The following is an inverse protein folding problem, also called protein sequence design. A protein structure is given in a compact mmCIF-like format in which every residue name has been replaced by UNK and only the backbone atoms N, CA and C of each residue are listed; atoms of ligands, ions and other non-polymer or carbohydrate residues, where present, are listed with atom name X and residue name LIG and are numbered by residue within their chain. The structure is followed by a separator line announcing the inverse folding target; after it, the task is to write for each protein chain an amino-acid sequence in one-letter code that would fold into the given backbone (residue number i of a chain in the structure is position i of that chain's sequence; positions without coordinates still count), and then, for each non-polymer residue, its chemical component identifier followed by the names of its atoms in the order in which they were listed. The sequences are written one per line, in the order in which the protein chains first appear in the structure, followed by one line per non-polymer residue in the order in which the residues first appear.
data_IF_480856698380
#
_entry.id   IF_480856698380
#
_cell.length_a   1.000
_cell.length_b   1.000
_cell.length_c   1.000
_cell.angle_alpha   90.00
_cell.angle_beta   90.00
_cell.angle_gamma   90.00
#
_symmetry.space_group_name_H-M   'P 1'
#
loop_
_entity.id
_entity.type
_entity.pdbx_description
1 polymer ?
#
# COMPACT_ATOMS: atom_id res chain seq x y z
N UNK A 1 15.66 2.33 8.42
CA UNK A 1 15.08 3.73 7.28
C UNK A 1 15.45 5.03 8.15
N UNK A 2 17.18 4.85 8.47
CA UNK A 2 17.57 6.01 9.04
C UNK A 2 17.09 7.27 9.66
N UNK A 3 15.65 6.90 10.40
CA UNK A 3 14.73 8.13 11.37
C UNK A 3 15.80 7.78 12.90
N UNK A 4 16.16 9.34 13.07
CA UNK A 4 17.07 9.32 14.00
C UNK A 4 16.06 9.28 15.70
N UNK A 5 16.77 8.27 16.61
CA UNK A 5 16.37 7.86 17.57
C UNK A 5 15.25 8.95 18.66
N UNK A 6 15.78 10.24 18.63
CA UNK A 6 14.65 11.51 19.34
C UNK A 6 13.53 11.67 18.39
N UNK A 7 13.71 11.22 17.48
CA UNK A 7 12.17 11.71 16.69
C UNK A 7 11.61 10.23 16.69
N UNK A 8 11.88 9.32 16.24
CA UNK A 8 11.59 8.14 17.16
C UNK A 8 10.53 8.11 18.33
N UNK A 9 12.01 8.07 19.60
CA UNK A 9 11.10 8.70 20.89
C UNK A 9 9.24 9.35 20.70
N UNK A 10 9.98 10.55 19.82
CA UNK A 10 8.90 11.66 19.93
C UNK A 10 7.44 11.34 19.60
N UNK A 11 7.56 10.58 18.45
CA UNK A 11 6.83 10.44 17.70
C UNK A 11 5.70 8.70 18.63
N UNK A 12 6.68 8.28 19.41
CA UNK A 12 6.47 6.63 20.23
C UNK A 12 5.46 7.24 21.35
N UNK A 13 5.90 8.71 21.76
CA UNK A 13 5.02 9.56 23.25
C UNK A 13 4.10 10.30 22.62
N UNK A 14 3.95 10.51 21.19
CA UNK A 14 2.57 11.28 20.22
C UNK A 14 1.23 10.40 20.46
N UNK A 15 1.54 9.00 20.57
CA UNK A 15 0.78 7.68 19.82
C UNK A 15 0.69 7.10 21.28
N UNK A 16 1.52 7.26 22.21
CA UNK A 16 1.23 6.14 23.23
C UNK A 16 -0.60 6.62 23.92
N UNK A 17 -0.82 5.92 24.63
CA UNK A 17 -2.02 5.95 25.16
C UNK A 17 -3.10 6.84 24.85
N UNK A 18 -3.24 7.06 23.38
CA UNK A 18 -4.50 7.60 22.29
C UNK A 18 -5.56 6.87 22.85
N UNK A 19 -6.52 7.37 23.48
CA UNK A 19 -8.23 7.41 22.95
C UNK A 19 -9.23 8.52 21.94
N UNK A 20 -10.01 7.38 22.23
CA UNK A 20 -11.10 8.06 21.18
C UNK A 20 -12.85 8.12 21.45
N UNK A 21 -13.26 8.87 21.29
CA UNK A 21 -14.74 9.05 21.46
C UNK A 21 -15.73 9.05 20.21
N UNK A 22 -16.61 8.77 19.87
CA UNK A 22 -17.26 9.35 18.32
C UNK A 22 -18.96 9.45 19.02
N UNK A 23 -18.54 10.60 18.46
CA UNK A 23 -19.96 11.42 18.59
C UNK A 23 -21.01 10.22 17.45
N UNK A 24 -21.94 9.78 18.20
CA UNK A 24 -23.56 9.04 17.62
C UNK A 24 -24.93 10.39 17.85
N UNK A 25 -25.84 10.06 17.29
CA UNK A 25 -27.31 10.72 17.08
C UNK A 25 -27.96 10.37 18.45
N UNK A 26 -27.52 9.17 19.38
CA UNK A 26 -27.58 9.19 20.65
C UNK A 26 -26.55 9.12 21.74
N UNK A 27 -25.72 10.47 21.42
CA UNK A 27 -24.53 11.04 21.91
C UNK A 27 -23.23 10.62 22.53
N UNK A 28 -22.32 10.98 22.72
CA UNK A 28 -21.12 10.41 22.55
C UNK A 28 -20.81 8.94 23.21
N UNK A 29 -19.79 8.29 22.55
CA UNK A 29 -19.75 5.94 23.33
C UNK A 29 -18.67 7.12 24.11
N UNK A 30 -18.48 5.54 24.99
CA UNK A 30 -17.17 5.75 25.90
C UNK A 30 -16.16 5.89 24.94
N UNK A 31 -14.97 6.21 25.82
CA UNK A 31 -13.69 6.85 25.61
C UNK A 31 -13.15 5.07 25.22
N UNK A 32 -12.97 4.72 24.14
CA UNK A 32 -11.50 3.79 23.95
C UNK A 32 -10.74 4.04 23.44
N UNK A 33 -9.45 2.85 23.76
CA UNK A 33 -8.05 3.51 23.20
C UNK A 33 -7.72 2.82 21.56
N UNK A 34 -6.83 3.67 21.33
CA UNK A 34 -6.72 3.25 20.02
C UNK A 34 -4.74 2.61 20.03
N UNK A 35 -5.18 1.34 19.36
CA UNK A 35 -4.01 0.58 19.36
C UNK A 35 -3.07 0.66 18.64
N UNK A 36 -3.53 1.15 17.32
CA UNK A 36 -2.82 1.02 15.83
C UNK A 36 -3.82 2.18 14.86
N UNK A 37 -2.22 2.25 14.07
CA UNK A 37 -2.68 3.47 13.20
C UNK A 37 -2.35 5.01 13.02
N UNK A 38 -2.48 5.76 12.02
CA UNK A 38 -2.35 7.13 12.12
C UNK A 38 -3.44 7.90 12.46
N UNK A 39 -3.47 9.08 13.07
CA UNK A 39 -4.27 10.33 13.02
C UNK A 39 -4.91 10.63 11.73
N UNK A 40 -6.58 10.95 11.81
CA UNK A 40 -6.91 11.40 10.65
C UNK A 40 -6.39 12.69 10.82
N UNK A 41 -6.51 13.81 9.81
CA UNK A 41 -5.98 15.09 9.79
C UNK A 41 -4.91 16.01 10.45
N UNK A 42 -3.84 14.88 10.80
CA UNK A 42 -2.75 15.33 11.45
C UNK A 42 -1.83 14.80 10.25
N UNK A 43 -1.08 16.41 10.23
CA UNK A 43 -0.17 16.85 9.20
C UNK A 43 1.30 16.11 9.19
N UNK A 44 1.31 14.75 9.93
CA UNK A 44 2.37 13.72 10.05
C UNK A 44 2.17 12.25 9.46
N UNK A 45 0.52 12.05 9.45
CA UNK A 45 -0.11 11.33 9.20
C UNK A 45 0.43 10.29 7.70
N UNK A 46 0.34 11.16 6.53
CA UNK A 46 0.77 11.10 4.93
C UNK A 46 2.53 10.80 5.48
N UNK A 47 2.92 11.87 5.91
CA UNK A 47 4.54 11.25 5.83
C UNK A 47 4.91 9.80 6.60
N UNK A 48 4.12 9.90 7.63
CA UNK A 48 4.13 8.33 8.72
C UNK A 48 3.53 7.25 7.57
N UNK A 49 2.20 7.38 6.86
CA UNK A 49 1.92 6.10 5.97
C UNK A 49 2.98 6.37 4.68
N UNK A 50 3.84 7.47 4.32
CA UNK A 50 4.60 7.04 3.37
C UNK A 50 5.90 6.01 3.64
N UNK A 51 6.12 6.33 4.66
CA UNK A 51 7.21 5.38 5.72
C UNK A 51 6.89 4.41 5.98
N UNK A 52 5.98 4.17 6.04
CA UNK A 52 5.40 2.86 5.99
C UNK A 52 4.84 1.45 5.22
N UNK A 53 4.51 2.64 4.29
CA UNK A 53 4.73 1.65 2.89
C UNK A 53 5.69 1.63 2.36
N UNK A 54 7.07 2.39 2.14
CA UNK A 54 8.23 2.34 2.03
C UNK A 54 8.93 1.15 2.55
N UNK A 55 8.77 0.96 3.51
CA UNK A 55 9.00 -0.28 4.60
C UNK A 55 8.60 -1.78 4.00
N UNK A 56 6.95 -1.59 3.80
CA UNK A 56 6.67 -2.70 3.27
C UNK A 56 7.58 -3.13 1.48
N UNK A 57 7.48 -1.69 1.19
CA UNK A 57 8.09 -2.32 -0.18
C UNK A 57 9.70 -2.74 -0.39
N UNK A 58 10.31 -2.29 0.87
CA UNK A 58 11.82 -2.87 0.71
C UNK A 58 11.78 -4.18 1.61
N UNK A 59 10.81 -4.60 2.36
CA UNK A 59 10.95 -5.79 2.68
C UNK A 59 10.32 -7.00 1.77
N UNK A 60 9.69 -6.21 0.75
CA UNK A 60 9.41 -7.41 -0.12
C UNK A 60 10.57 -7.44 -1.08
N UNK A 61 11.35 -6.72 -1.15
CA UNK A 61 12.62 -6.89 -2.03
C UNK A 61 12.13 -6.17 -3.49
N UNK A 62 11.71 -5.21 -3.63
CA UNK A 62 11.17 -4.76 -4.68
C UNK A 62 12.34 -3.73 -4.88
N UNK A 63 13.21 -3.16 -4.58
CA UNK A 63 14.30 -2.40 -4.83
C UNK A 63 15.36 -2.91 -5.63
N UNK A 64 15.73 -4.26 -4.83
CA UNK A 64 16.65 -5.06 -5.45
C UNK A 64 15.65 -6.37 -6.77
N UNK A 65 14.85 -6.05 -7.44
CA UNK A 65 14.26 -7.05 -7.98
C UNK A 65 14.67 -6.26 -9.70
N UNK A 66 15.45 -7.10 -10.60
CA UNK A 66 15.80 -6.74 -11.98
C UNK A 66 14.17 -6.83 -12.94
N UNK A 67 13.19 -7.34 -11.67
CA UNK A 67 12.03 -6.71 -12.18
C UNK A 67 11.08 -5.84 -12.78
N UNK A 68 10.14 -5.28 -13.05
CA UNK A 68 9.11 -4.22 -13.62
C UNK A 68 9.99 -4.08 -15.21
N UNK A 69 9.15 -2.52 -15.50
CA UNK A 69 9.54 -2.00 -16.73
C UNK A 69 10.57 -0.86 -16.60
N UNK A 70 10.66 -0.68 -18.12
CA UNK A 70 11.75 0.57 -18.40
C UNK A 70 11.11 1.73 -18.80
N UNK A 71 11.14 2.49 -18.47
CA UNK A 71 10.81 3.79 -18.66
C UNK A 71 12.04 5.03 -18.58
N UNK A 72 11.94 5.40 -19.51
CA UNK A 72 13.66 6.39 -20.08
C UNK A 72 14.38 5.80 -19.47
N UNK A 73 14.73 4.60 -19.55
CA UNK A 73 16.10 3.90 -19.10
C UNK A 73 16.56 3.22 -17.86
N UNK A 74 15.25 3.46 -16.81
CA UNK A 74 15.26 3.86 -15.74
C UNK A 74 14.20 2.17 -15.34
N UNK A 75 14.52 1.09 -14.56
CA UNK A 75 13.65 0.28 -14.09
C UNK A 75 12.46 1.08 -13.12
N UNK A 76 11.26 0.83 -13.57
CA UNK A 76 10.16 1.11 -12.80
C UNK A 76 9.48 -0.11 -12.45
N UNK A 77 9.20 -0.46 -11.10
CA UNK A 77 8.30 -1.58 -10.27
C UNK A 77 7.15 -1.22 -10.12
N UNK A 78 7.13 -0.10 -9.15
CA UNK A 78 5.90 0.63 -8.38
C UNK A 78 5.64 2.11 -8.61
N UNK A 79 4.49 2.46 -8.39
CA UNK A 79 4.07 3.66 -8.40
C UNK A 79 2.84 4.01 -7.62
N UNK A 80 3.33 5.11 -6.69
CA UNK A 80 2.70 5.22 -5.26
C UNK A 80 1.95 6.56 -5.41
N UNK A 81 0.91 6.42 -4.42
CA UNK A 81 0.17 7.27 -4.57
C UNK A 81 -1.42 7.54 -3.43
N UNK A 82 -0.08 7.81 -1.54
CA UNK A 82 -0.95 7.63 -0.74
C UNK A 82 -1.35 6.02 -0.40
N UNK A 83 -2.25 5.67 -0.51
CA UNK A 83 -2.90 4.00 -0.13
C UNK A 83 -2.74 3.35 -1.55
N UNK A 84 -2.23 4.00 -2.97
CA UNK A 84 -3.03 3.53 -4.04
C UNK A 84 -1.73 3.30 -4.18
N UNK A 85 -1.19 1.98 -5.12
CA UNK A 85 -0.19 1.46 -5.35
C UNK A 85 -0.50 0.57 -6.85
N UNK A 86 0.53 1.11 -8.17
CA UNK A 86 0.59 0.41 -9.11
C UNK A 86 1.85 -0.57 -9.26
N UNK A 87 1.68 -2.04 -9.29
CA UNK A 87 2.61 -2.95 -9.51
C UNK A 87 3.09 -2.79 -11.13
N UNK A 88 4.25 -3.17 -12.14
CA UNK A 88 4.45 -2.73 -12.94
C UNK A 88 5.66 -4.39 -13.33
N UNK A 89 5.13 -4.88 -14.35
CA UNK A 89 5.64 -5.64 -14.57
C UNK A 89 5.86 -6.70 -16.18
N UNK A 90 6.86 -6.94 -16.82
CA UNK A 90 6.91 -7.60 -18.14
C UNK A 90 5.94 -8.79 -18.63
N UNK A 91 5.91 -9.46 -17.38
CA UNK A 91 5.08 -10.66 -17.67
C UNK A 91 4.11 -10.88 -16.40
N UNK A 92 2.85 -11.81 -16.98
CA UNK A 92 2.10 -12.07 -15.98
C UNK A 92 2.85 -13.16 -14.53
N UNK A 93 3.53 -13.59 -15.08
CA UNK A 93 3.91 -14.41 -13.62
C UNK A 93 4.71 -13.22 -12.53
N UNK A 94 5.33 -12.62 -13.19
CA UNK A 94 6.41 -11.54 -12.51
C UNK A 94 5.24 -11.09 -12.02
N UNK A 95 4.06 -10.40 -12.16
CA UNK A 95 3.77 -9.54 -11.94
C UNK A 95 2.86 -10.10 -10.64
N UNK A 96 2.36 -11.50 -10.83
CA UNK A 96 1.92 -12.11 -10.02
C UNK A 96 3.16 -12.72 -8.34
N UNK A 97 4.14 -12.62 -9.07
CA UNK A 97 5.06 -13.32 -7.79
C UNK A 97 5.48 -11.88 -7.05
N UNK A 98 5.36 -10.81 -7.51
CA UNK A 98 5.69 -9.51 -6.96
C UNK A 98 4.01 -8.62 -6.01
N UNK A 99 3.13 -9.46 -6.62
CA UNK A 99 1.85 -9.17 -5.99
C UNK A 99 2.07 -9.71 -4.44
N UNK A 100 1.99 -10.68 -4.65
CA UNK A 100 2.46 -11.95 -3.48
C UNK A 100 3.38 -11.95 -2.16
N UNK A 101 4.40 -10.66 -2.74
CA UNK A 101 5.47 -10.72 -2.03
C UNK A 101 4.91 -9.23 -0.96
N UNK A 102 4.13 -8.56 -1.73
CA UNK A 102 4.02 -6.75 -1.46
C UNK A 102 2.53 -7.71 -0.46
N UNK A 103 1.81 -8.74 -0.68
CA UNK A 103 0.69 -8.86 -0.18
C UNK A 103 1.69 -9.42 1.47
N UNK A 104 2.52 -10.28 1.54
CA UNK A 104 2.78 -11.26 2.33
C UNK A 104 3.36 -10.08 3.51
N UNK A 105 4.27 -9.22 2.94
CA UNK A 105 5.10 -8.24 3.98
C UNK A 105 3.60 -6.75 4.67
N UNK A 106 2.80 -7.16 3.67
CA UNK A 106 1.32 -5.59 4.17
C UNK A 106 0.59 -6.95 5.32
N UNK A 107 0.35 -7.71 5.13
CA UNK A 107 -0.49 -8.65 5.82
C UNK A 107 0.45 -8.96 7.58
N UNK A 108 1.75 -8.91 7.51
CA UNK A 108 2.52 -9.17 8.66
C UNK A 108 3.28 -7.47 9.15
N UNK A 109 2.28 -6.91 8.50
CA UNK A 109 2.18 -5.30 9.91
C UNK A 109 0.50 -4.60 9.52
N UNK A 110 -0.36 -5.34 9.29
CA UNK A 110 -1.90 -5.40 9.62
C UNK A 110 -2.18 -4.49 8.55
N UNK A 111 -2.07 -4.61 7.11
CA UNK A 111 -2.44 -4.12 5.73
C UNK A 111 -3.08 -5.23 5.21
N UNK A 112 -4.39 -5.51 4.65
CA UNK A 112 -4.80 -5.89 3.66
C UNK A 112 -4.96 -5.80 2.52
N UNK A 113 -4.61 -6.57 1.44
CA UNK A 113 -4.73 -6.22 -0.15
C UNK A 113 -6.36 -6.27 -0.26
N UNK A 114 -6.88 -5.23 -0.89
CA UNK A 114 -8.38 -5.22 -1.20
C UNK A 114 -8.25 -5.67 -2.71
N UNK A 115 -8.75 -6.49 -3.07
CA UNK A 115 -8.89 -7.67 -4.05
C UNK A 115 -9.88 -6.63 -4.71
N UNK A 116 -11.04 -6.82 -4.41
CA UNK A 116 -12.16 -5.82 -4.87
C UNK A 116 -11.91 -4.84 -5.89
N UNK A 117 -11.28 -4.08 -4.68
CA UNK A 117 -10.24 -2.69 -5.58
C UNK A 117 -9.42 -2.90 -6.52
N UNK A 118 -8.92 -3.62 -6.41
CA UNK A 118 -7.44 -4.49 -7.07
C UNK A 118 -7.97 -4.43 -8.59
N UNK A 119 -7.28 -3.60 -9.89
CA UNK A 119 -7.25 -4.30 -11.00
C UNK A 119 -6.37 -4.02 -12.59
N UNK A 120 -6.58 -5.19 -12.60
CA UNK A 120 -5.34 -5.74 -13.59
C UNK A 120 -5.33 -4.80 -14.97
N UNK A 121 -4.33 -4.05 -15.62
CA UNK A 121 -4.33 -3.19 -17.27
C UNK A 121 -3.03 -4.48 -17.59
N UNK A 122 -3.11 -4.85 -18.47
CA UNK A 122 -2.17 -5.16 -19.85
C UNK A 122 -2.44 -4.92 -21.59
N UNK A 123 -1.47 -5.17 -21.86
CA UNK A 123 -1.16 -4.27 -23.32
C UNK A 123 -1.37 -5.69 -24.50
N UNK A 124 -1.98 -6.89 -23.83
CA UNK A 124 -2.11 -8.27 -24.62
C UNK A 124 -3.40 -8.72 -24.30
N UNK A 125 -4.07 -9.73 -24.76
CA UNK A 125 -5.16 -10.04 -23.90
C UNK A 125 -5.25 -10.83 -22.80
N UNK A 126 -5.85 -10.59 -21.87
CA UNK A 126 -6.01 -11.18 -20.66
C UNK A 126 -7.16 -11.22 -20.58
N UNK A 127 -7.70 -12.73 -20.33
CA UNK A 127 -8.87 -13.60 -20.39
C UNK A 127 -9.56 -13.63 -18.80
N UNK A 128 -8.88 -13.68 -18.19
CA UNK A 128 -9.00 -13.92 -16.82
C UNK A 128 -7.83 -13.72 -15.63
N UNK A 129 -8.03 -13.55 -14.37
CA UNK A 129 -6.86 -13.23 -13.59
C UNK A 129 -7.49 -13.36 -12.13
N UNK A 130 -7.04 -14.50 -11.79
CA UNK A 130 -6.99 -14.84 -10.49
C UNK A 130 -6.03 -14.54 -9.07
N UNK A 131 -6.48 -14.35 -8.30
CA UNK A 131 -5.50 -13.79 -6.78
C UNK A 131 -5.72 -14.69 -5.69
N UNK A 132 -5.73 -15.80 -5.08
CA UNK A 132 -6.24 -16.64 -4.18
C UNK A 132 -7.20 -17.22 -4.48
N UNK A 133 -8.09 -17.17 -5.51
CA UNK A 133 -9.26 -17.79 -5.75
C UNK A 133 -10.33 -16.75 -5.86
N UNK A 134 -9.73 -15.87 -5.92
CA UNK A 134 -10.54 -14.99 -6.05
C UNK A 134 -10.23 -13.97 -7.76
N UNK A 135 -11.29 -13.77 -8.60
CA UNK A 135 -11.19 -13.09 -9.61
C UNK A 135 -10.78 -11.57 -9.45
N UNK A 136 -9.90 -10.98 -10.57
CA UNK A 136 -9.84 -9.45 -10.48
C UNK A 136 -10.29 -9.37 -11.89
N UNK A 137 -10.35 -8.08 -11.42
CA UNK A 137 -11.32 -6.93 -12.89
C UNK A 137 -10.23 -6.83 -13.51
N UNK A 138 -10.24 -7.06 -15.25
CA UNK A 138 -9.28 -6.70 -16.21
C UNK A 138 -9.86 -5.48 -16.57
N UNK A 139 -9.35 -4.43 -16.59
CA UNK A 139 -9.24 -3.53 -17.35
C UNK A 139 -8.41 -3.04 -18.86
N UNK A 140 -9.59 -2.71 -19.84
CA UNK A 140 -8.54 -1.95 -20.98
C UNK A 140 -7.88 -1.10 -21.27
N UNK A 141 -6.70 -0.65 -21.67
CA UNK A 141 -6.04 0.79 -22.28
C UNK A 141 -6.91 1.45 -22.88
N UNK A 142 -7.16 2.47 -22.11
CA UNK A 142 -7.92 3.69 -23.24
C UNK A 142 -6.70 4.62 -23.43
N UNK A 143 -5.90 5.09 -24.62
CA UNK A 143 -5.34 5.89 -24.92
C UNK A 143 -5.82 7.24 -24.95
N UNK A 144 -6.09 8.39 -23.98
CA UNK A 144 -6.81 9.83 -24.44
C UNK A 144 -5.34 10.15 -25.27
N UNK A 145 -5.91 10.56 -26.66
CA UNK A 145 -5.32 11.11 -27.17
C UNK A 145 -5.49 12.73 -27.03
N UNK A 146 -4.84 13.66 -26.46
CA UNK A 146 -4.75 15.43 -26.10
C UNK A 146 -4.93 15.63 -27.40
#
# INVERSE_FOLDING_TARGET
MGVPDHLTCLLRNLYAGQEATVRTVHGPTDWFQIGKGVRQGCILSPCLFNLYAEYIMRNAGLEEAQAGIKIAGRNSINLRYADDTTLMAESEEELKSLLMKVKEESEKVGLKLSIQKTKIMASGPITSWEIIGETVETVRFYFFRL
#
